data_IF_371689505893
#
_entry.id   IF_371689505893
#
_cell.length_a   1.000
_cell.length_b   1.000
_cell.length_c   1.000
_cell.angle_alpha   90.00
_cell.angle_beta   90.00
_cell.angle_gamma   90.00
#
_symmetry.space_group_name_H-M   'P 1'
#
loop_
_entity.id
_entity.type
_entity.pdbx_description
1 polymer ?
#
# COMPACT_ATOMS: atom_id res chain seq x y z
N UNK A 1 -18.89 9.20 27.05
CA UNK A 1 -19.39 9.25 25.37
C UNK A 1 -18.92 7.80 24.90
N UNK A 2 -19.60 7.43 24.30
CA UNK A 2 -19.01 6.25 23.10
C UNK A 2 -18.61 7.01 21.71
N UNK A 3 -17.17 6.91 21.54
CA UNK A 3 -16.44 8.03 20.38
C UNK A 3 -17.06 6.89 19.28
N UNK A 4 -17.81 6.78 18.69
CA UNK A 4 -18.49 6.13 17.58
C UNK A 4 -17.50 6.47 15.75
N UNK A 5 -17.45 7.64 15.82
CA UNK A 5 -16.80 8.03 14.48
C UNK A 5 -15.66 8.47 14.98
N UNK A 6 -14.31 8.26 14.11
CA UNK A 6 -13.15 8.83 13.81
C UNK A 6 -13.07 9.52 12.56
N UNK A 7 -12.32 10.55 12.40
CA UNK A 7 -11.67 11.16 11.62
C UNK A 7 -10.42 12.00 11.25
N UNK A 8 -9.70 11.88 10.28
CA UNK A 8 -8.65 12.45 10.19
C UNK A 8 -8.27 12.99 8.39
N UNK A 9 -8.08 14.79 8.66
CA UNK A 9 -7.18 14.87 7.12
C UNK A 9 -6.36 15.33 7.29
N UNK A 10 -5.34 15.27 6.54
CA UNK A 10 -4.28 16.27 6.26
C UNK A 10 -3.71 16.69 4.90
N UNK A 11 -2.81 17.89 5.00
CA UNK A 11 -2.48 18.27 3.22
C UNK A 11 -0.79 18.61 3.64
N UNK A 12 -0.28 18.17 2.64
CA UNK A 12 1.34 17.09 2.96
C UNK A 12 1.44 17.42 1.59
N UNK A 13 2.89 17.41 1.31
CA UNK A 13 4.08 17.83 0.08
C UNK A 13 4.02 16.26 -0.65
N UNK A 14 3.94 16.77 -2.02
CA UNK A 14 3.47 15.44 -2.94
C UNK A 14 4.92 14.55 -2.89
N UNK A 15 6.14 15.36 -2.60
CA UNK A 15 7.33 14.75 -2.91
C UNK A 15 8.12 13.71 -2.00
N UNK A 16 7.31 13.93 -1.02
CA UNK A 16 7.69 12.88 0.01
C UNK A 16 8.49 13.37 1.12
N UNK A 17 9.09 12.31 2.55
CA UNK A 17 9.82 13.20 3.70
C UNK A 17 11.48 13.15 2.75
N UNK A 18 11.73 14.85 3.40
CA UNK A 18 12.91 15.15 3.35
C UNK A 18 13.43 15.83 2.05
N UNK A 19 12.12 15.78 1.14
CA UNK A 19 12.47 16.35 -0.38
C UNK A 19 11.87 17.31 -0.51
N UNK A 20 12.17 18.59 -1.16
CA UNK A 20 12.11 19.91 -1.51
C UNK A 20 10.66 19.46 -2.53
N UNK A 21 9.97 20.58 -1.58
CA UNK A 21 8.62 20.81 -2.84
C UNK A 21 9.31 21.77 -4.20
N UNK A 22 8.74 20.70 -5.32
CA UNK A 22 9.33 21.76 -6.29
C UNK A 22 7.95 21.83 -7.43
N UNK A 23 7.05 21.37 -7.09
CA UNK A 23 6.04 21.73 -7.89
C UNK A 23 4.35 22.19 -7.45
N UNK A 24 4.79 22.90 -6.07
CA UNK A 24 4.04 23.43 -5.16
C UNK A 24 2.42 22.69 -5.22
N UNK A 25 2.40 21.16 -5.80
CA UNK A 25 1.79 20.40 -5.36
C UNK A 25 1.19 19.56 -3.72
N UNK A 26 0.13 19.50 -3.63
CA UNK A 26 -0.14 19.06 -2.50
C UNK A 26 -1.09 17.41 -2.25
N UNK A 27 -0.39 16.51 -1.93
CA UNK A 27 -1.30 15.67 -1.38
C UNK A 27 -2.39 15.72 -0.20
N UNK A 28 -3.42 15.23 -0.37
CA UNK A 28 -4.49 15.50 0.61
C UNK A 28 -4.27 13.71 0.60
N UNK A 29 -4.68 13.49 2.46
CA UNK A 29 -4.71 12.13 2.79
C UNK A 29 -5.69 12.41 3.77
N UNK A 30 -6.54 11.25 3.83
CA UNK A 30 -7.71 11.29 5.02
C UNK A 30 -8.26 10.14 5.74
N UNK A 31 -8.60 9.83 6.31
CA UNK A 31 -9.35 8.44 6.69
C UNK A 31 -10.76 8.71 8.14
N UNK A 32 -11.56 7.96 7.69
CA UNK A 32 -12.87 7.92 8.51
C UNK A 32 -12.72 5.99 9.03
N UNK A 33 -12.93 5.95 10.39
CA UNK A 33 -13.74 4.62 10.70
C UNK A 33 -14.63 4.94 12.03
N UNK A 34 -15.35 3.92 11.60
CA UNK A 34 -16.68 3.60 12.57
C UNK A 34 -16.70 2.66 13.51
N UNK A 35 -17.27 2.47 14.59
CA UNK A 35 -16.98 1.94 16.21
C UNK A 35 -18.85 0.89 15.99
N UNK A 36 -19.15 0.09 15.18
CA UNK A 36 -20.82 0.17 14.73
C UNK A 36 -21.45 -0.70 15.86
N UNK A 37 -20.60 -1.61 16.34
CA UNK A 37 -20.83 -2.78 17.77
C UNK A 37 -19.27 -2.21 18.51
N UNK A 38 -19.29 -3.09 19.83
CA UNK A 38 -17.85 -3.26 20.81
C UNK A 38 -17.70 -4.40 20.14
N UNK A 39 -15.89 -4.06 19.68
CA UNK A 39 -14.78 -4.90 19.36
C UNK A 39 -14.95 -4.82 17.66
N UNK A 40 -15.87 -4.38 17.08
CA UNK A 40 -15.61 -3.76 15.56
C UNK A 40 -15.49 -3.10 15.35
N UNK A 41 -14.40 -2.50 14.46
CA UNK A 41 -13.64 -1.06 13.73
C UNK A 41 -14.01 -1.23 12.44
N UNK A 42 -14.49 0.01 11.61
CA UNK A 42 -14.56 -0.57 10.37
C UNK A 42 -14.35 0.59 9.63
N UNK A 43 -13.19 0.73 8.73
CA UNK A 43 -12.24 2.35 8.34
C UNK A 43 -12.53 1.98 6.89
N UNK A 44 -12.21 3.36 6.31
CA UNK A 44 -12.03 4.29 5.13
C UNK A 44 -10.86 4.93 4.98
N UNK A 45 -9.87 4.84 4.01
CA UNK A 45 -8.65 5.74 3.88
C UNK A 45 -8.41 6.24 2.89
N UNK A 46 -8.19 7.35 2.36
CA UNK A 46 -8.06 7.81 1.29
C UNK A 46 -6.89 8.62 0.82
N UNK A 47 -6.00 8.38 -0.48
CA UNK A 47 -5.03 9.56 -0.93
C UNK A 47 -4.70 9.83 -2.15
N UNK A 48 -5.14 11.37 -2.62
CA UNK A 48 -5.28 11.54 -3.96
C UNK A 48 -3.92 13.18 -3.43
N UNK A 49 -2.95 13.32 -4.75
CA UNK A 49 -1.78 13.96 -4.68
C UNK A 49 -1.27 14.00 -6.40
N UNK A 50 0.11 14.11 -6.20
CA UNK A 50 0.90 13.91 -7.27
C UNK A 50 2.72 14.13 -7.29
N UNK A 51 3.04 13.82 -8.09
CA UNK A 51 4.41 13.59 -7.48
C UNK A 51 5.40 13.81 -9.24
N UNK A 52 5.95 15.15 -9.63
CA UNK A 52 7.10 15.74 -10.31
C UNK A 52 7.94 15.36 -10.10
N UNK A 53 8.55 14.44 -11.82
CA UNK A 53 9.97 13.82 -12.14
C UNK A 53 10.41 14.19 -13.07
N UNK A 54 11.39 14.10 -13.40
CA UNK A 54 12.31 14.69 -14.74
C UNK A 54 12.31 12.43 -14.86
N UNK A 55 11.77 12.83 -16.25
CA UNK A 55 11.48 11.26 -16.84
C UNK A 55 12.43 11.55 -18.60
N UNK A 56 13.71 10.26 -17.61
CA UNK A 56 14.80 10.47 -19.09
C UNK A 56 14.08 8.88 -19.68
N UNK A 57 14.05 9.23 -21.24
CA UNK A 57 13.43 8.18 -21.85
C UNK A 57 14.05 8.33 -23.40
N UNK A 58 13.82 7.06 -24.04
CA UNK A 58 14.45 6.92 -25.52
C UNK A 58 12.74 6.95 -26.62
N UNK A 59 13.23 8.12 -27.11
CA UNK A 59 11.89 8.31 -28.09
C UNK A 59 12.20 7.76 -29.54
N UNK A 60 11.42 6.84 -30.44
CA UNK A 60 11.89 6.59 -31.83
C UNK A 60 11.76 7.75 -32.49
N UNK A 61 11.81 8.40 -33.06
CA UNK A 61 11.36 9.75 -34.19
C UNK A 61 12.24 8.91 -35.39
N UNK A 62 10.75 8.99 -36.31
CA UNK A 62 10.99 8.48 -37.85
C UNK A 62 10.67 9.83 -38.94
N UNK A 63 12.06 10.13 -39.60
CA UNK A 63 11.51 11.30 -40.39
C UNK A 63 11.88 10.57 -41.59
N UNK A 64 10.96 10.61 -42.88
CA UNK A 64 10.55 9.65 -43.87
C UNK A 64 10.98 8.41 -43.93
N UNK A 65 12.57 7.31 -43.93
CA UNK A 65 12.60 6.16 -44.03
C UNK A 65 13.59 6.03 -43.08
N UNK A 66 14.14 7.04 -42.44
CA UNK A 66 14.95 6.89 -41.08
C UNK A 66 14.24 7.13 -40.08
N UNK A 67 14.84 5.89 -38.99
CA UNK A 67 14.51 5.67 -37.93
C UNK A 67 15.37 6.35 -36.57
N UNK A 68 15.35 7.40 -35.76
CA UNK A 68 16.31 7.11 -34.93
C UNK A 68 16.27 7.68 -33.36
N UNK A 69 17.14 6.77 -33.08
CA UNK A 69 16.47 7.16 -31.30
C UNK A 69 17.18 8.25 -31.04
N UNK A 70 16.29 9.25 -29.82
CA UNK A 70 16.59 10.29 -29.45
C UNK A 70 16.37 10.04 -27.77
N UNK A 71 17.42 10.55 -27.25
CA UNK A 71 17.28 10.29 -25.90
C UNK A 71 16.45 11.89 -25.16
N UNK A 72 15.41 11.63 -24.30
CA UNK A 72 14.27 12.96 -24.06
C UNK A 72 14.34 13.34 -22.79
N UNK A 73 14.45 14.09 -22.34
CA UNK A 73 14.46 14.72 -20.78
C UNK A 73 13.01 15.64 -20.71
N UNK A 74 12.05 15.18 -20.00
CA UNK A 74 11.01 15.26 -19.92
C UNK A 74 10.45 15.91 -18.41
N UNK A 75 10.27 16.91 -18.44
CA UNK A 75 9.23 16.78 -16.22
C UNK A 75 7.89 16.92 -16.81
N UNK A 76 7.38 15.22 -15.82
CA UNK A 76 6.14 14.89 -15.91
C UNK A 76 5.38 14.59 -14.30
N UNK A 77 4.39 14.96 -14.13
CA UNK A 77 3.82 14.84 -13.21
C UNK A 77 2.96 14.23 -12.94
N UNK A 78 2.73 12.88 -12.34
CA UNK A 78 2.79 11.96 -11.91
C UNK A 78 1.30 11.64 -10.63
N UNK A 79 -0.19 11.86 -11.48
CA UNK A 79 -0.89 11.44 -10.66
C UNK A 79 -0.91 10.41 -9.71
N UNK A 80 -1.37 10.52 -7.78
CA UNK A 80 -1.15 9.07 -7.19
C UNK A 80 -2.58 9.47 -6.67
N UNK A 81 -3.13 8.16 -6.70
CA UNK A 81 -4.86 7.89 -5.93
C UNK A 81 -4.71 6.64 -4.92
N UNK A 82 -4.84 6.42 -3.89
CA UNK A 82 -5.27 5.17 -2.62
C UNK A 82 -6.20 5.25 -2.42
N UNK A 83 -6.61 4.09 -1.56
CA UNK A 83 -7.72 3.32 -0.90
C UNK A 83 -7.67 2.53 -0.50
N UNK A 84 -7.66 2.71 0.79
CA UNK A 84 -7.88 1.37 1.40
C UNK A 84 -9.26 1.15 2.61
N UNK A 85 -9.29 -0.29 2.52
CA UNK A 85 -10.36 -0.29 3.12
C UNK A 85 -10.87 -1.48 4.56
N UNK A 86 -10.93 -1.07 5.67
CA UNK A 86 -10.21 -1.92 6.51
C UNK A 86 -11.01 -2.34 7.62
N UNK A 87 -11.03 -3.40 8.23
CA UNK A 87 -12.52 -3.77 9.41
C UNK A 87 -10.67 -5.02 10.23
N UNK A 88 -11.55 -4.75 11.49
CA UNK A 88 -11.03 -5.38 12.76
C UNK A 88 -12.31 -5.90 14.16
N UNK A 89 -12.15 -6.63 13.94
CA UNK A 89 -12.53 -7.08 15.35
C UNK A 89 -12.13 -7.79 16.60
N UNK A 90 -12.64 -7.43 17.33
CA UNK A 90 -11.45 -7.64 18.59
C UNK A 90 -12.65 -8.30 19.80
N UNK A 91 -13.09 -8.94 20.69
CA UNK A 91 -13.43 -9.78 21.20
C UNK A 91 -13.38 -10.96 22.31
N UNK A 92 -13.02 -10.85 23.37
CA UNK A 92 -12.95 -12.03 24.24
C UNK A 92 -11.63 -13.22 23.42
N UNK A 93 -10.84 -11.99 23.61
CA UNK A 93 -9.32 -12.41 23.16
C UNK A 93 -8.85 -12.79 21.50
N UNK A 94 -9.93 -13.07 21.18
CA UNK A 94 -10.43 -13.43 19.66
C UNK A 94 -9.64 -11.56 18.81
N UNK A 95 -8.85 -12.05 17.65
CA UNK A 95 -8.74 -10.69 16.65
C UNK A 95 -8.69 -11.12 15.44
N UNK A 96 -9.40 -10.48 14.90
CA UNK A 96 -9.66 -10.33 13.10
C UNK A 96 -9.33 -9.13 12.67
N UNK A 97 -8.78 -9.24 11.80
CA UNK A 97 -8.09 -7.89 10.90
C UNK A 97 -8.24 -8.51 9.47
N UNK A 98 -8.91 -7.48 8.42
CA UNK A 98 -8.44 -7.27 6.89
C UNK A 98 -8.53 -6.13 6.79
N UNK A 99 -7.73 -6.36 5.80
CA UNK A 99 -7.45 -4.69 5.03
C UNK A 99 -7.20 -5.02 3.40
N UNK A 100 -8.19 -4.41 2.66
CA UNK A 100 -7.96 -3.80 0.96
C UNK A 100 -7.44 -2.47 0.86
N UNK A 101 -6.34 -2.83 -0.08
CA UNK A 101 -5.72 -1.54 -0.69
C UNK A 101 -5.50 -1.30 -2.37
N UNK A 102 -6.21 -0.60 -2.56
CA UNK A 102 -5.80 -0.26 -4.06
C UNK A 102 -4.76 1.07 -4.15
N UNK A 103 -4.13 0.64 -5.44
CA UNK A 103 -3.25 2.26 -5.55
C UNK A 103 -3.48 2.64 -7.29
N UNK A 104 -3.36 3.60 -7.35
CA UNK A 104 -3.28 4.24 -9.24
C UNK A 104 -2.03 5.32 -8.80
N UNK A 105 -1.41 5.48 -10.03
CA UNK A 105 -0.61 6.50 -10.13
C UNK A 105 1.14 6.13 -10.40
N UNK A 106 2.02 6.79 -10.17
CA UNK A 106 3.45 6.31 -10.67
C UNK A 106 3.58 5.38 -9.93
N UNK A 107 3.73 4.41 -11.04
CA UNK A 107 3.96 2.71 -10.79
C UNK A 107 5.47 2.85 -9.76
N UNK A 108 5.58 1.87 -8.84
CA UNK A 108 7.02 1.49 -8.44
C UNK A 108 7.34 0.99 -9.84
N UNK A 109 8.64 1.99 -10.02
CA UNK A 109 9.55 1.49 -11.01
C UNK A 109 10.10 0.07 -10.94
N UNK A 110 9.72 -0.89 -12.46
CA UNK A 110 10.51 -2.12 -12.02
C UNK A 110 12.07 -1.95 -11.89
N UNK A 111 12.64 -2.15 -10.45
CA UNK A 111 14.12 -2.50 -10.82
C UNK A 111 14.46 -3.38 -11.78
N UNK A 112 15.00 -2.78 -12.99
CA UNK A 112 15.53 -3.52 -14.10
C UNK A 112 16.70 -4.76 -13.16
N UNK A 113 16.82 -6.09 -13.28
CA UNK A 113 17.69 -6.92 -12.68
C UNK A 113 19.37 -6.27 -12.57
N UNK A 114 19.50 -5.82 -13.82
CA UNK A 114 21.19 -5.48 -13.87
C UNK A 114 21.25 -4.27 -13.31
N UNK A 115 21.23 -3.30 -12.14
CA UNK A 115 21.39 -2.42 -11.71
C UNK A 115 21.46 -1.17 -12.17
N UNK A 116 21.78 -1.00 -13.37
CA UNK A 116 22.43 -0.47 -14.49
C UNK A 116 21.85 0.76 -15.09
N UNK A 117 20.07 0.45 -14.84
CA UNK A 117 19.43 1.34 -15.86
C UNK A 117 19.39 2.79 -15.01
N UNK A 118 19.10 3.35 -15.75
CA UNK A 118 18.63 5.12 -15.40
C UNK A 118 17.20 4.69 -15.28
N UNK A 119 16.55 4.85 -13.87
CA UNK A 119 14.70 4.75 -14.03
C UNK A 119 14.02 5.59 -15.00
N UNK A 120 13.38 4.22 -15.45
CA UNK A 120 12.69 4.52 -16.75
C UNK A 120 11.45 5.29 -15.75
N UNK A 121 11.06 6.01 -16.04
CA UNK A 121 9.61 6.48 -15.10
C UNK A 121 8.59 6.19 -16.32
N UNK A 122 8.20 5.01 -16.14
CA UNK A 122 6.53 4.86 -17.18
C UNK A 122 5.89 5.88 -17.33
N UNK A 123 5.98 6.77 -18.11
CA UNK A 123 5.13 8.15 -18.71
C UNK A 123 3.57 7.85 -18.79
N UNK A 124 2.70 7.05 -18.00
CA UNK A 124 1.56 6.81 -17.91
C UNK A 124 0.92 8.42 -16.96
N UNK A 125 -0.18 8.70 -17.58
CA UNK A 125 -0.53 9.42 -16.00
C UNK A 125 -1.44 9.05 -15.27
N UNK A 126 -1.81 8.12 -15.37
CA UNK A 126 -2.62 7.40 -14.48
C UNK A 126 -1.78 5.58 -14.08
N UNK A 127 -0.10 5.84 -14.09
CA UNK A 127 0.46 5.18 -13.53
C UNK A 127 0.07 3.34 -13.39
N UNK A 128 0.21 2.44 -13.55
CA UNK A 128 -0.04 1.03 -13.06
C UNK A 128 -0.76 0.85 -11.71
N UNK A 129 -2.00 0.06 -12.04
CA UNK A 129 -2.65 -0.60 -11.03
C UNK A 129 -2.07 -1.22 -9.91
N UNK A 130 -1.46 -1.04 -8.70
CA UNK A 130 -1.53 -2.22 -7.68
C UNK A 130 -2.81 -2.19 -6.67
N UNK A 131 -2.71 -3.90 -6.31
CA UNK A 131 -3.60 -3.94 -5.26
C UNK A 131 -3.08 -4.99 -4.24
N UNK A 132 -3.40 -4.66 -2.91
CA UNK A 132 -3.22 -5.82 -2.05
C UNK A 132 -4.25 -6.08 -1.50
N UNK A 133 -4.34 -7.13 -0.12
CA UNK A 133 -5.60 -7.11 0.37
C UNK A 133 -4.72 -8.31 1.73
N UNK A 134 -5.12 -8.15 2.69
CA UNK A 134 -4.80 -9.34 4.30
C UNK A 134 -6.42 -9.81 4.92
N UNK A 135 -5.70 -10.79 4.95
CA UNK A 135 -6.92 -11.57 6.37
C UNK A 135 -5.62 -11.87 7.80
N UNK A 136 -5.94 -11.46 8.74
CA UNK A 136 -5.30 -12.16 9.82
C UNK A 136 -6.65 -12.82 10.73
N UNK A 137 -6.25 -14.04 11.70
CA UNK A 137 -7.04 -14.56 12.35
C UNK A 137 -6.09 -14.61 13.82
N UNK A 138 -6.66 -14.42 15.01
CA UNK A 138 -5.48 -14.82 16.26
C UNK A 138 -6.84 -15.82 17.35
N UNK A 139 -6.68 -16.40 17.14
CA UNK A 139 -7.85 -16.87 18.23
C UNK A 139 -7.31 -17.50 19.64
N UNK A 140 -7.98 -17.49 20.66
CA UNK A 140 -7.06 -18.08 21.90
C UNK A 140 -7.04 -19.45 22.10
N UNK A 141 -6.45 -20.28 22.35
CA UNK A 141 -6.47 -22.00 22.62
C UNK A 141 -6.57 -21.64 23.98
N UNK A 142 -5.43 -21.41 24.80
CA UNK A 142 -5.41 -20.90 26.22
C UNK A 142 -5.87 -19.16 26.47
N UNK A 143 -6.80 -18.82 27.07
CA UNK A 143 -7.09 -17.98 27.56
C UNK A 143 -6.12 -16.63 27.99
N UNK A 144 -5.26 -15.61 27.55
CA UNK A 144 -4.45 -14.84 27.69
C UNK A 144 -3.19 -15.46 28.55
N UNK A 145 -3.03 -16.83 27.40
CA UNK A 145 -1.49 -17.34 27.56
C UNK A 145 -1.12 -18.44 25.88
N UNK A 146 -2.27 -18.74 25.22
CA UNK A 146 -1.82 -19.57 24.06
C UNK A 146 -2.28 -19.10 23.21
N UNK A 147 -2.41 -18.63 21.99
CA UNK A 147 -3.00 -17.85 20.39
C UNK A 147 -2.32 -18.68 19.38
N UNK A 148 -3.58 -19.28 18.55
CA UNK A 148 -2.92 -19.89 17.14
C UNK A 148 -3.02 -18.16 16.31
N UNK A 149 -2.35 -18.24 15.22
CA UNK A 149 -2.76 -16.79 14.64
C UNK A 149 -2.31 -18.06 13.18
N UNK A 150 -3.52 -17.16 11.59
CA UNK A 150 -3.48 -17.78 10.68
C UNK A 150 -3.69 -16.29 9.95
N UNK A 151 -2.64 -15.96 9.29
CA UNK A 151 -2.85 -15.06 8.15
C UNK A 151 -2.79 -15.30 6.29
N UNK A 152 -3.20 -14.97 5.78
CA UNK A 152 -3.67 -14.76 4.29
C UNK A 152 -3.29 -13.23 3.89
N UNK A 153 -1.99 -13.45 3.02
CA UNK A 153 -1.74 -11.91 2.08
C UNK A 153 -1.67 -12.18 0.73
N UNK A 154 -2.45 -11.13 -0.12
CA UNK A 154 -2.24 -11.49 -1.13
C UNK A 154 -2.14 -9.97 -1.96
N UNK A 155 -1.22 -9.93 -3.27
CA UNK A 155 -0.74 -9.10 -3.82
C UNK A 155 -0.80 -8.68 -5.53
N UNK A 156 -1.15 -7.89 -6.28
CA UNK A 156 -1.28 -7.90 -7.58
C UNK A 156 -0.33 -6.69 -8.03
N UNK A 157 0.67 -6.60 -9.02
CA UNK A 157 1.47 -5.60 -9.07
C UNK A 157 0.90 -4.86 -10.30
N UNK A 158 -0.33 -5.39 -11.06
CA UNK A 158 -0.70 -4.98 -12.04
C UNK A 158 -2.20 -4.69 -12.04
N UNK A 159 -2.94 -4.68 -10.83
CA UNK A 159 -4.05 -4.72 -10.66
C UNK A 159 -4.95 -6.08 -11.07
N UNK A 160 -4.09 -6.81 -11.64
CA UNK A 160 -4.39 -8.84 -12.43
C UNK A 160 -4.36 -9.52 -11.70
N UNK A 161 -5.86 -9.93 -10.69
CA UNK A 161 -5.87 -11.01 -9.78
C UNK A 161 -4.61 -12.28 -10.42
N UNK A 162 -4.75 -12.62 -11.52
CA UNK A 162 -4.55 -14.03 -12.62
C UNK A 162 -2.97 -14.30 -12.28
N UNK A 163 -2.48 -13.31 -12.02
CA UNK A 163 -0.81 -12.98 -11.54
C UNK A 163 -0.38 -12.28 -9.99
N UNK A 164 -1.42 -12.42 -9.34
CA UNK A 164 -1.39 -12.24 -7.92
C UNK A 164 -0.56 -13.09 -7.28
N UNK A 165 0.33 -12.84 -6.20
CA UNK A 165 1.13 -13.32 -5.17
C UNK A 165 0.65 -13.45 -4.19
N UNK A 166 0.88 -14.98 -3.54
CA UNK A 166 -0.18 -14.93 -2.22
C UNK A 166 0.93 -15.61 -1.04
N UNK A 167 0.95 -15.33 0.14
CA UNK A 167 1.46 -15.32 1.25
C UNK A 167 0.32 -15.91 2.55
N UNK A 168 0.75 -17.30 2.65
CA UNK A 168 0.26 -17.89 3.86
C UNK A 168 0.75 -18.29 5.04
N UNK A 169 0.98 -17.79 6.36
CA UNK A 169 1.55 -17.69 7.39
C UNK A 169 0.36 -18.37 8.58
N UNK A 170 1.06 -19.07 9.58
CA UNK A 170 0.54 -20.29 10.29
C UNK A 170 1.26 -20.03 11.55
N UNK A 171 0.83 -19.45 12.80
CA UNK A 171 2.00 -19.58 13.94
C UNK A 171 1.20 -19.73 15.47
N UNK A 172 2.54 -19.69 16.43
CA UNK A 172 1.75 -19.72 17.91
C UNK A 172 2.24 -18.48 18.11
N UNK A 173 1.64 -17.99 19.34
CA UNK A 173 2.02 -16.56 20.12
C UNK A 173 1.93 -17.45 21.77
N UNK A 174 2.69 -17.56 22.83
CA UNK A 174 2.76 -17.58 24.27
C UNK A 174 3.02 -16.86 24.73
N UNK A 175 2.36 -16.06 25.49
CA UNK A 175 2.33 -15.19 26.79
C UNK A 175 2.87 -15.41 27.92
N UNK A 176 4.16 -15.50 28.33
CA UNK A 176 4.80 -15.78 29.66
C UNK A 176 3.88 -14.93 30.46
N UNK A 177 3.84 -13.78 30.32
CA UNK A 177 3.44 -12.42 31.14
C UNK A 177 3.22 -11.31 30.73
N UNK A 178 2.66 -10.77 31.26
CA UNK A 178 2.02 -9.05 30.42
C UNK A 178 3.13 -7.82 29.66
N UNK A 179 4.41 -8.72 29.94
CA UNK A 179 5.74 -8.04 29.26
C UNK A 179 6.20 -9.10 28.52
N UNK A 180 6.06 -10.16 28.08
CA UNK A 180 6.77 -10.97 27.20
C UNK A 180 6.07 -11.84 26.78
N UNK A 181 6.46 -12.22 25.21
CA UNK A 181 5.75 -12.81 24.74
C UNK A 181 6.83 -13.40 23.59
N UNK A 182 6.41 -15.20 23.45
CA UNK A 182 7.12 -15.48 22.59
C UNK A 182 6.21 -16.13 20.84
N UNK A 183 6.82 -14.86 20.22
CA UNK A 183 6.11 -15.66 18.95
C UNK A 183 6.63 -16.70 17.71
N UNK A 184 5.91 -17.51 17.33
CA UNK A 184 6.52 -18.37 16.16
C UNK A 184 5.54 -18.39 15.00
N UNK A 185 6.41 -18.31 14.15
CA UNK A 185 5.62 -18.57 12.52
C UNK A 185 5.82 -19.13 11.51
N UNK A 186 5.35 -19.74 10.89
CA UNK A 186 5.68 -20.47 9.36
C UNK A 186 4.97 -19.78 8.13
N UNK A 187 6.20 -19.05 6.99
CA UNK A 187 5.00 -18.56 6.06
C UNK A 187 5.49 -18.95 4.67
#
# INVERSE_FOLDING_TARGET
>A
GRNLLHYQIGVFNGEGINMKDVDQQKDIIGGLWVIPVEGLRIGAFGWTGSTTRKANYTEEVTVGTVTTTQHVSKTVTLQKRRYALSAEYKKNDWTVRSEFIHSTGAGFAARTPDGKSKQSVAISSLGDQAEGCYALVIAPIIKKRLYAKARFDAYTPTGSWGQSRSLYEIGLDYDIDKHFRIASGYA
#
